data_IF_773398370102
#
_entry.id   IF_773398370102
#
_cell.length_a   1.000
_cell.length_b   1.000
_cell.length_c   1.000
_cell.angle_alpha   90.00
_cell.angle_beta   90.00
_cell.angle_gamma   90.00
#
_symmetry.space_group_name_H-M   'P 1'
#
loop_
_entity.id
_entity.type
_entity.pdbx_description
1 polymer ?
#
# COMPACT_ATOMS: atom_id res chain seq x y z
N UNK A 1 -22.34 -14.86 13.16
CA UNK A 1 -21.12 -15.04 12.74
C UNK A 1 -20.21 -14.02 12.83
N UNK A 2 -19.31 -14.04 13.65
CA UNK A 2 -18.23 -12.96 14.49
C UNK A 2 -17.03 -12.80 12.96
N UNK A 3 -17.36 -11.79 12.12
CA UNK A 3 -16.60 -11.46 11.38
C UNK A 3 -15.08 -11.24 11.38
N UNK A 4 -14.29 -11.26 11.01
CA UNK A 4 -13.10 -10.89 11.46
C UNK A 4 -13.36 -9.33 10.67
N UNK A 5 -12.16 -8.34 11.44
CA UNK A 5 -12.12 -6.99 10.92
C UNK A 5 -11.28 -6.99 10.34
N UNK A 6 -10.95 -6.47 9.04
CA UNK A 6 -9.98 -6.26 7.68
C UNK A 6 -9.42 -5.26 7.87
N UNK A 7 -10.25 -4.19 8.24
CA UNK A 7 -9.69 -2.68 8.16
C UNK A 7 -10.45 -2.14 9.42
N UNK A 8 -9.77 -1.09 10.07
CA UNK A 8 -10.57 -0.38 11.18
C UNK A 8 -9.87 0.79 11.39
N UNK A 9 -10.96 1.94 10.70
CA UNK A 9 -10.00 3.38 10.46
C UNK A 9 -11.03 4.52 10.67
N UNK A 10 -10.84 5.67 10.74
CA UNK A 10 -12.06 6.85 10.37
C UNK A 10 -12.79 7.25 9.10
N UNK A 11 -13.67 7.07 9.18
CA UNK A 11 -14.99 7.86 7.85
C UNK A 11 -14.23 8.72 6.89
N UNK A 12 -14.33 9.42 6.44
CA UNK A 12 -13.68 10.73 5.94
C UNK A 12 -14.84 11.25 5.04
N UNK A 13 -15.13 10.64 4.14
CA UNK A 13 -16.84 11.11 3.03
C UNK A 13 -17.48 10.72 2.85
N UNK A 14 -18.67 10.74 2.82
CA UNK A 14 -20.02 10.34 2.79
C UNK A 14 -20.34 10.77 1.50
N UNK A 15 -20.97 10.51 0.61
CA UNK A 15 -21.28 10.87 -0.96
C UNK A 15 -22.87 9.79 -0.96
N UNK A 16 -23.60 10.72 -1.06
CA UNK A 16 -25.17 9.98 -1.50
C UNK A 16 -25.72 9.88 -2.66
N UNK A 17 -25.90 8.89 -3.54
CA UNK A 17 -26.28 9.20 -4.77
C UNK A 17 -27.81 8.49 -4.67
N UNK A 18 -28.59 8.66 -6.02
CA UNK A 18 -29.96 8.09 -6.37
C UNK A 18 -30.17 6.62 -6.04
N UNK A 19 -29.16 6.16 -6.23
CA UNK A 19 -29.43 4.14 -5.35
C UNK A 19 -28.20 4.16 -4.92
N UNK A 20 -27.54 4.96 -3.83
CA UNK A 20 -26.50 4.31 -3.32
C UNK A 20 -26.20 5.20 -2.15
N UNK A 21 -24.95 4.92 -1.24
CA UNK A 21 -24.09 5.98 -0.50
C UNK A 21 -22.81 5.40 -0.74
N UNK A 22 -21.94 5.85 -1.27
CA UNK A 22 -20.37 5.95 -1.13
C UNK A 22 -19.64 5.99 0.02
N UNK A 23 -18.91 5.36 0.94
CA UNK A 23 -18.26 5.72 1.79
C UNK A 23 -17.21 5.52 1.52
N UNK A 24 -15.86 6.42 2.00
CA UNK A 24 -14.74 6.63 1.86
C UNK A 24 -13.89 6.88 3.37
N UNK A 25 -12.73 6.13 4.07
CA UNK A 25 -12.43 6.56 4.74
C UNK A 25 -10.89 5.61 4.56
N UNK A 26 -9.97 5.99 5.55
CA UNK A 26 -8.09 5.55 5.61
C UNK A 26 -8.31 5.17 7.01
N UNK A 27 -7.37 4.06 7.35
CA UNK A 27 -6.94 3.52 8.44
C UNK A 27 -6.55 4.06 9.43
N UNK A 28 -5.83 3.79 10.38
CA UNK A 28 -5.32 4.88 11.60
C UNK A 28 -4.10 5.43 11.15
N UNK A 29 -3.41 4.84 10.32
CA UNK A 29 -2.62 5.38 9.69
C UNK A 29 -2.26 7.08 9.54
N UNK A 30 -3.90 7.17 9.40
CA UNK A 30 -3.75 8.57 8.60
C UNK A 30 -3.69 9.79 10.19
N UNK A 31 -3.87 9.29 10.76
CA UNK A 31 -3.42 10.12 12.25
C UNK A 31 -1.88 10.68 11.98
N UNK A 32 -1.25 9.42 11.62
CA UNK A 32 0.42 9.78 11.37
C UNK A 32 0.40 10.80 10.18
N UNK A 33 -0.43 11.17 9.23
CA UNK A 33 -0.50 12.06 8.88
C UNK A 33 -0.51 13.38 8.91
N UNK A 34 -1.97 13.23 10.07
CA UNK A 34 -2.35 14.69 10.39
C UNK A 34 -1.23 15.35 11.61
N UNK A 35 -0.56 15.11 12.21
CA UNK A 35 0.92 15.00 13.41
C UNK A 35 1.84 15.38 12.67
N UNK A 36 1.63 16.36 12.78
CA UNK A 36 3.41 17.14 13.43
C UNK A 36 4.49 16.97 14.21
N UNK A 37 5.48 16.43 13.89
CA UNK A 37 6.63 15.95 15.09
C UNK A 37 7.92 17.35 14.62
N UNK A 38 8.01 17.20 16.58
CA UNK A 38 9.01 18.53 17.29
C UNK A 38 9.48 17.67 18.24
N UNK A 39 10.80 16.74 17.87
CA UNK A 39 11.66 16.26 18.34
C UNK A 39 12.72 16.05 18.01
N UNK A 40 13.62 15.91 19.37
CA UNK A 40 15.64 15.75 18.95
C UNK A 40 15.64 14.64 19.95
N UNK A 41 16.72 13.55 19.33
CA UNK A 41 17.15 12.23 20.31
C UNK A 41 18.75 13.14 19.28
N UNK A 42 19.45 12.39 21.12
CA UNK A 42 20.71 12.03 20.74
C UNK A 42 21.51 10.78 21.07
N UNK A 43 22.03 10.11 20.07
CA UNK A 43 22.43 8.66 20.11
C UNK A 43 21.39 7.70 20.81
N UNK A 44 20.26 7.58 20.21
CA UNK A 44 18.93 7.10 20.54
C UNK A 44 18.72 6.06 19.77
N UNK A 45 18.45 4.92 20.30
CA UNK A 45 17.83 3.34 19.54
C UNK A 45 16.26 3.68 19.24
N UNK A 46 16.38 3.55 17.78
CA UNK A 46 15.28 3.69 16.98
C UNK A 46 13.78 2.98 17.25
N UNK A 47 13.99 1.69 17.96
CA UNK A 47 13.02 1.12 18.40
C UNK A 47 12.52 2.13 19.69
N UNK A 48 13.70 2.40 20.31
CA UNK A 48 13.01 3.17 22.14
C UNK A 48 12.63 4.92 21.50
N UNK A 49 12.93 5.35 20.37
CA UNK A 49 12.62 6.58 19.60
C UNK A 49 10.78 6.42 19.36
N UNK A 50 10.84 5.23 18.74
CA UNK A 50 9.48 4.58 18.17
C UNK A 50 8.34 4.55 20.05
N UNK A 51 8.95 3.82 20.88
CA UNK A 51 8.35 2.85 21.63
C UNK A 51 8.11 4.00 23.39
N UNK A 52 9.51 4.38 23.81
CA UNK A 52 9.72 4.92 24.64
C UNK A 52 8.26 5.92 25.99
N UNK A 53 8.12 5.33 26.71
CA UNK A 53 6.36 6.08 27.26
C UNK A 53 6.72 7.74 28.01
N UNK A 54 7.71 8.09 28.10
CA UNK A 54 8.12 9.55 28.21
C UNK A 54 7.80 10.50 27.27
N UNK A 55 8.89 10.19 26.32
CA UNK A 55 9.13 10.94 25.03
C UNK A 55 9.19 10.28 23.48
N UNK A 56 8.55 9.55 23.92
CA UNK A 56 8.80 8.49 22.35
C UNK A 56 7.87 8.92 21.67
N UNK A 57 7.68 8.46 19.86
CA UNK A 57 7.23 9.53 18.79
C UNK A 57 5.78 8.84 19.23
N UNK A 58 5.20 7.38 19.47
CA UNK A 58 4.21 7.05 19.32
C UNK A 58 3.50 7.42 20.62
N UNK A 59 3.52 7.30 21.96
CA UNK A 59 3.18 7.48 23.12
C UNK A 59 2.90 9.09 22.88
N UNK A 60 3.54 9.86 22.67
CA UNK A 60 3.42 11.31 22.56
C UNK A 60 2.71 11.98 21.44
N UNK A 61 2.84 11.37 20.25
CA UNK A 61 1.88 12.05 18.94
C UNK A 61 0.59 10.83 18.54
N UNK A 62 0.93 9.75 19.49
CA UNK A 62 -0.87 8.89 19.36
C UNK A 62 -0.87 8.05 20.18
N UNK A 63 -1.18 8.77 21.01
CA UNK A 63 -1.28 8.11 22.65
C UNK A 63 -2.58 6.78 22.85
N UNK A 64 -3.27 6.91 21.61
CA UNK A 64 -4.17 5.69 21.52
C UNK A 64 -3.61 4.78 20.81
N UNK A 65 -1.94 5.41 20.03
CA UNK A 65 -1.97 3.80 19.17
C UNK A 65 -0.84 2.75 20.00
N UNK A 66 -0.73 1.44 20.58
CA UNK A 66 -0.27 0.66 21.59
C UNK A 66 1.28 0.53 20.53
N UNK A 67 2.52 0.08 21.33
CA UNK A 67 3.47 -0.11 20.33
C UNK A 67 3.92 -1.56 21.05
N UNK A 68 3.04 -2.66 21.24
CA UNK A 68 3.39 -3.88 21.41
C UNK A 68 4.43 -4.93 20.33
N UNK A 69 4.29 -4.19 19.14
CA UNK A 69 4.60 -5.15 18.39
C UNK A 69 5.69 -4.30 17.94
N UNK A 70 6.49 -3.91 18.61
CA UNK A 70 7.87 -2.85 18.04
C UNK A 70 8.99 -3.60 18.25
N UNK A 71 9.52 -4.38 17.54
CA UNK A 71 10.92 -4.84 17.65
C UNK A 71 11.89 -4.14 17.52
N UNK A 72 12.72 -4.64 18.75
CA UNK A 72 13.95 -4.19 19.11
C UNK A 72 15.30 -4.25 17.77
N UNK A 73 15.51 -3.06 17.16
CA UNK A 73 16.43 -2.74 15.93
C UNK A 73 17.72 -2.44 16.52
N UNK A 74 18.59 -2.29 17.67
CA UNK A 74 19.89 -2.33 17.99
C UNK A 74 20.88 -0.83 17.04
N UNK A 75 20.03 -0.21 16.52
CA UNK A 75 20.44 1.08 15.81
C UNK A 75 20.23 2.40 16.74
N UNK A 76 21.23 3.13 16.94
CA UNK A 76 21.26 4.29 17.23
C UNK A 76 21.41 5.63 16.50
N UNK A 77 20.26 6.40 16.55
CA UNK A 77 20.81 7.83 15.78
C UNK A 77 20.67 9.01 16.63
N UNK A 78 20.96 10.01 15.83
CA UNK A 78 21.42 11.39 16.24
C UNK A 78 20.44 12.25 15.41
N UNK A 79 19.18 12.82 15.66
CA UNK A 79 17.61 13.64 14.58
C UNK A 79 17.36 14.51 15.28
N UNK A 80 16.89 15.36 14.59
CA UNK A 80 15.91 16.50 15.23
C UNK A 80 15.12 16.34 13.70
N UNK A 81 13.53 16.50 14.62
CA UNK A 81 12.53 16.88 13.50
C UNK A 81 11.92 17.75 13.08
N UNK A 82 11.48 19.01 12.83
CA UNK A 82 10.90 20.49 12.96
C UNK A 82 9.71 20.12 12.07
N UNK A 83 8.35 20.27 12.15
CA UNK A 83 6.71 19.99 11.52
C UNK A 83 7.08 19.32 10.56
N UNK A 84 7.61 17.86 11.01
CA UNK A 84 7.55 16.66 9.71
C UNK A 84 6.74 16.03 10.33
N UNK A 85 5.51 15.48 9.11
CA UNK A 85 4.36 14.09 9.59
C UNK A 85 4.78 13.20 10.12
N UNK A 86 4.85 12.68 11.16
CA UNK A 86 4.55 11.58 11.61
C UNK A 86 4.79 10.20 10.75
N UNK A 87 3.80 9.94 10.04
CA UNK A 87 4.43 8.79 9.36
C UNK A 87 5.91 9.35 8.34
N UNK A 88 5.97 10.33 7.58
CA UNK A 88 7.09 10.45 7.34
C UNK A 88 8.67 10.68 8.30
N UNK A 89 8.56 10.63 9.34
CA UNK A 89 9.39 10.51 10.61
C UNK A 89 9.71 8.70 10.49
N UNK A 90 8.49 8.07 10.86
CA UNK A 90 8.54 6.56 11.02
C UNK A 90 9.06 5.75 9.33
N UNK A 91 8.81 6.40 8.37
CA UNK A 91 9.45 5.88 7.35
C UNK A 91 10.82 5.82 7.30
N UNK A 92 11.27 7.57 7.42
CA UNK A 92 12.73 7.78 7.68
C UNK A 92 13.62 6.59 8.46
N UNK A 93 12.40 6.12 9.66
CA UNK A 93 13.75 5.29 10.44
C UNK A 93 13.41 3.63 9.97
N UNK A 94 12.42 3.57 9.77
CA UNK A 94 12.14 2.30 8.82
C UNK A 94 13.19 2.07 8.01
N UNK A 95 13.30 3.02 7.24
CA UNK A 95 14.58 2.85 5.99
C UNK A 95 16.11 3.07 6.59
N UNK A 96 15.83 3.66 7.67
CA UNK A 96 17.45 3.45 8.08
C UNK A 96 17.39 1.80 8.90
N UNK A 97 16.65 1.07 9.16
CA UNK A 97 17.02 -0.70 9.67
C UNK A 97 16.51 -1.33 8.84
N UNK A 98 16.12 -1.46 7.40
CA UNK A 98 15.45 -1.66 6.72
C UNK A 98 14.35 -2.81 7.41
N UNK A 99 13.12 -1.87 7.79
CA UNK A 99 12.26 -2.65 8.73
C UNK A 99 10.90 -1.73 8.02
N UNK A 100 10.15 -2.41 8.08
CA UNK A 100 8.20 -2.11 7.35
C UNK A 100 7.24 -1.68 8.61
N UNK A 101 6.57 -1.49 8.46
CA UNK A 101 5.76 -0.94 9.41
C UNK A 101 4.18 -0.94 9.20
N UNK A 102 2.92 -1.52 9.92
CA UNK A 102 1.64 -1.08 9.69
C UNK A 102 0.82 -1.10 11.16
N UNK A 103 -0.15 -0.32 11.53
CA UNK A 103 -1.20 -0.25 12.30
C UNK A 103 -2.21 -1.17 12.15
N UNK A 104 -2.55 -1.95 12.99
CA UNK A 104 -3.30 -3.15 12.76
C UNK A 104 -4.83 -2.63 13.06
N UNK A 105 -5.66 -3.63 13.72
CA UNK A 105 -7.38 -3.20 13.87
C UNK A 105 -7.47 -2.72 15.82
N UNK A 106 -6.68 -3.33 16.52
CA UNK A 106 -6.46 -3.03 17.60
C UNK A 106 -5.72 -1.95 18.09
N UNK A 107 -5.46 -1.44 17.18
CA UNK A 107 -4.58 0.12 17.34
C UNK A 107 -3.31 -0.39 18.26
N UNK A 108 -2.82 -1.69 17.76
CA UNK A 108 -0.66 -1.71 17.18
C UNK A 108 -0.07 -1.46 16.23
N UNK A 109 0.56 -0.31 16.82
CA UNK A 109 1.90 -0.46 16.07
C UNK A 109 2.93 -1.88 15.82
N UNK A 110 2.93 -2.30 14.56
CA UNK A 110 3.88 -3.65 14.16
C UNK A 110 5.00 -2.85 13.68
N UNK A 111 6.15 -3.22 14.26
CA UNK A 111 7.45 -2.59 13.43
C UNK A 111 8.66 -3.49 13.26
N UNK A 112 8.65 -4.23 12.14
CA UNK A 112 9.90 -4.91 12.09
C UNK A 112 10.31 -5.40 10.93
N UNK A 113 11.40 -6.02 10.68
CA UNK A 113 12.55 -6.33 9.71
C UNK A 113 11.46 -6.55 8.23
N UNK A 114 11.70 -5.96 7.29
CA UNK A 114 11.33 -6.17 5.99
C UNK A 114 11.64 -7.97 5.79
N UNK A 115 11.07 -8.42 5.46
CA UNK A 115 11.24 -9.94 4.84
C UNK A 115 11.19 -11.05 6.08
N UNK A 116 10.83 -10.23 7.72
CA UNK A 116 10.43 -11.45 8.74
C UNK A 116 9.92 -11.98 8.55
N UNK A 117 8.37 -11.81 7.47
CA UNK A 117 6.66 -12.56 7.77
C UNK A 117 6.48 -13.29 6.79
N UNK A 118 6.86 -14.77 6.76
CA UNK A 118 6.10 -15.84 5.53
C UNK A 118 4.73 -16.01 5.60
N UNK A 119 3.80 -15.33 4.82
CA UNK A 119 2.37 -15.58 5.03
C UNK A 119 2.13 -17.31 5.08
N UNK A 120 2.33 -17.98 4.55
CA UNK A 120 2.52 -19.51 3.89
C UNK A 120 1.34 -19.69 3.06
N UNK A 121 1.17 -18.43 2.08
CA UNK A 121 -0.01 -18.59 1.61
C UNK A 121 0.75 -18.77 0.03
N UNK A 122 0.31 -19.87 -0.69
CA UNK A 122 0.14 -19.94 -2.30
C UNK A 122 -0.16 -19.49 -2.98
N UNK A 123 0.15 -18.11 -4.06
CA UNK A 123 -0.83 -17.96 -5.57
C UNK A 123 -0.27 -19.70 -6.34
N UNK A 124 -1.38 -20.21 -6.86
CA UNK A 124 -1.28 -21.21 -7.62
C UNK A 124 -2.52 -20.99 -9.10
N UNK A 125 -2.20 -21.76 -10.00
CA UNK A 125 -3.65 -22.21 -11.15
C UNK A 125 -4.55 -22.58 -10.18
N UNK A 126 -4.98 -23.07 -8.98
CA UNK A 126 -5.93 -23.73 -8.56
C UNK A 126 -6.91 -22.30 -7.90
N UNK A 127 -6.42 -21.49 -7.33
CA UNK A 127 -6.50 -20.25 -6.46
C UNK A 127 -6.81 -19.04 -7.51
N UNK A 128 -5.71 -18.81 -8.43
CA UNK A 128 -5.84 -18.02 -9.32
C UNK A 128 -6.85 -17.77 -10.44
N UNK A 129 -7.37 -16.28 -10.45
CA UNK A 129 -8.38 -16.30 -11.60
C UNK A 129 -7.86 -15.41 -12.90
N UNK A 130 -6.71 -14.51 -12.78
CA UNK A 130 -5.70 -13.52 -13.70
C UNK A 130 -4.96 -13.55 -13.12
N UNK A 131 -3.88 -13.35 -13.55
CA UNK A 131 -2.35 -12.47 -13.66
C UNK A 131 -1.85 -11.77 -14.96
N UNK A 132 -0.80 -11.14 -14.22
CA UNK A 132 -0.15 -10.11 -14.88
C UNK A 132 1.66 -10.02 -14.45
N UNK A 133 1.96 -11.02 -14.83
CA UNK A 133 3.67 -10.68 -14.33
C UNK A 133 4.31 -10.64 -15.82
N UNK A 134 5.18 -9.56 -16.15
CA UNK A 134 6.20 -9.77 -17.28
C UNK A 134 7.12 -11.04 -17.04
N UNK A 135 6.96 -11.53 -18.55
CA UNK A 135 8.52 -13.02 -18.79
C UNK A 135 9.54 -12.43 -18.41
N UNK A 136 10.71 -13.05 -17.61
CA UNK A 136 11.79 -13.05 -17.88
C UNK A 136 12.84 -12.81 -18.07
N UNK A 137 13.24 -11.51 -18.00
CA UNK A 137 14.68 -10.65 -18.75
C UNK A 137 14.15 -9.57 -20.02
N UNK A 138 12.61 -9.12 -19.88
CA UNK A 138 12.71 -8.38 -20.99
C UNK A 138 12.24 -7.04 -20.89
N UNK A 139 12.78 -6.55 -19.52
CA UNK A 139 13.52 -5.32 -19.00
C UNK A 139 14.51 -5.40 -18.72
N UNK A 140 15.53 -6.45 -18.97
CA UNK A 140 16.73 -6.64 -18.28
C UNK A 140 17.60 -5.84 -19.24
N UNK A 141 18.44 -4.83 -18.67
CA UNK A 141 20.15 -4.52 -19.33
C UNK A 141 21.43 -4.70 -18.42
N UNK A 142 22.24 -5.45 -19.11
CA UNK A 142 23.14 -6.24 -18.42
C UNK A 142 24.87 -5.70 -19.24
N UNK A 143 24.26 -5.26 -20.35
CA UNK A 143 25.24 -4.52 -21.11
C UNK A 143 25.43 -3.11 -21.32
N UNK A 144 26.18 -2.21 -21.20
CA UNK A 144 25.71 -0.69 -21.91
C UNK A 144 27.41 -0.15 -22.50
N UNK A 145 27.01 0.67 -23.40
CA UNK A 145 28.04 1.30 -23.75
C UNK A 145 27.31 2.79 -23.60
N UNK A 146 28.93 3.72 -23.00
CA UNK A 146 28.37 4.85 -22.70
C UNK A 146 29.54 6.00 -24.12
N UNK A 147 29.15 6.67 -24.60
CA UNK A 147 30.00 7.76 -25.60
C UNK A 147 29.77 9.01 -24.99
N UNK A 148 31.48 9.28 -24.79
CA UNK A 148 31.53 11.09 -24.31
C UNK A 148 31.95 12.22 -25.18
N UNK A 149 32.51 13.13 -24.88
CA UNK A 149 33.15 13.72 -25.63
C UNK A 149 34.87 12.99 -26.10
N UNK A 150 35.47 13.60 -27.11
CA UNK A 150 36.72 13.49 -27.50
C UNK A 150 37.24 12.03 -28.11
N UNK A 151 36.01 11.06 -28.30
CA UNK A 151 36.10 9.70 -28.51
C UNK A 151 36.38 8.78 -27.02
N UNK A 152 35.69 8.80 -26.15
CA UNK A 152 35.99 8.64 -24.68
C UNK A 152 34.89 8.00 -25.45
N UNK A 153 34.87 6.08 -24.97
CA UNK A 153 34.16 5.05 -25.44
C UNK A 153 34.16 4.02 -23.70
N UNK A 154 32.99 4.13 -23.23
CA UNK A 154 33.59 2.78 -21.95
C UNK A 154 31.80 2.09 -22.03
N UNK A 155 32.40 0.73 -21.88
CA UNK A 155 31.33 -0.10 -21.91
C UNK A 155 31.43 -1.06 -20.54
N UNK A 156 30.39 -0.88 -19.88
CA UNK A 156 29.90 -2.15 -18.66
C UNK A 156 28.84 -3.13 -18.64
N UNK A 157 29.36 -4.05 -17.94
CA UNK A 157 28.95 -5.22 -17.96
C UNK A 157 28.64 -6.08 -17.08
N UNK A 158 27.50 -6.51 -16.59
CA UNK A 158 26.64 -7.48 -15.27
C UNK A 158 27.37 -8.96 -15.22
N UNK A 159 28.19 -9.38 -15.18
CA UNK A 159 28.28 -11.05 -15.75
C UNK A 159 27.05 -11.96 -14.97
N UNK A 160 27.35 -11.68 -13.62
CA UNK A 160 25.93 -12.31 -12.91
C UNK A 160 24.43 -12.30 -13.77
N UNK A 161 24.11 -11.30 -14.39
CA UNK A 161 23.03 -10.74 -15.12
C UNK A 161 22.96 -11.54 -16.09
N UNK A 162 24.12 -11.51 -16.83
CA UNK A 162 24.48 -12.13 -18.23
C UNK A 162 24.14 -13.62 -18.00
N UNK A 163 24.60 -13.97 -17.05
CA UNK A 163 24.65 -15.65 -16.74
C UNK A 163 23.32 -16.20 -16.52
N UNK A 164 22.72 -15.56 -15.57
CA UNK A 164 20.64 -15.41 -15.57
C UNK A 164 19.97 -15.36 -16.53
N UNK A 165 20.40 -13.96 -17.44
CA UNK A 165 19.71 -13.66 -18.77
C UNK A 165 20.00 -13.55 -19.87
N UNK A 166 21.21 -13.89 -20.24
CA UNK A 166 21.99 -14.49 -21.22
C UNK A 166 21.94 -12.36 -21.78
N UNK A 167 22.90 -12.17 -22.83
CA UNK A 167 23.26 -10.86 -23.67
C UNK A 167 22.09 -9.98 -23.75
N UNK A 168 21.91 -8.82 -22.76
CA UNK A 168 21.09 -7.76 -23.38
C UNK A 168 21.55 -6.21 -23.11
N UNK A 169 21.89 -5.77 -24.41
CA UNK A 169 22.40 -4.90 -24.58
C UNK A 169 21.54 -3.57 -24.65
N UNK A 170 21.49 -2.68 -24.36
CA UNK A 170 20.68 -1.33 -24.28
C UNK A 170 21.26 -0.25 -25.57
N UNK A 171 20.25 0.62 -26.21
CA UNK A 171 21.53 1.66 -26.94
C UNK A 171 22.28 2.70 -26.52
N UNK A 172 23.20 2.99 -27.33
CA UNK A 172 24.38 3.68 -26.99
C UNK A 172 24.10 4.60 -26.35
N UNK A 173 24.63 5.27 -25.06
CA UNK A 173 24.19 6.28 -24.47
C UNK A 173 24.99 7.53 -24.92
N UNK A 174 24.74 8.73 -25.92
CA UNK A 174 25.74 9.39 -26.09
C UNK A 174 25.49 10.79 -25.11
N UNK A 175 26.61 10.86 -24.24
CA UNK A 175 26.29 12.26 -23.24
C UNK A 175 27.59 12.88 -23.71
N UNK A 176 27.37 14.26 -24.19
CA UNK A 176 28.54 15.27 -24.92
C UNK A 176 29.19 16.17 -23.38
N UNK A 177 28.59 16.26 -22.55
CA UNK A 177 28.96 16.77 -21.09
C UNK A 177 30.20 16.07 -20.45
N UNK A 178 30.11 14.63 -20.74
CA UNK A 178 31.50 13.78 -20.37
C UNK A 178 32.93 13.74 -20.29
N UNK A 179 33.17 14.76 -20.18
CA UNK A 179 34.87 14.57 -20.01
C UNK A 179 35.98 13.84 -20.04
N UNK A 180 35.59 12.68 -19.01
CA UNK A 180 36.73 11.74 -18.39
C UNK A 180 35.58 10.76 -18.09
N UNK A 181 36.96 9.65 -18.72
CA UNK A 181 36.40 7.97 -18.68
C UNK A 181 35.91 7.65 -17.18
N UNK A 182 36.75 8.24 -16.33
CA UNK A 182 36.22 7.58 -15.08
C UNK A 182 34.36 8.64 -14.39
N UNK A 183 34.40 9.35 -14.73
CA UNK A 183 32.88 9.82 -14.89
C UNK A 183 31.77 9.23 -15.68
N UNK A 184 32.83 8.66 -16.77
CA UNK A 184 31.52 8.11 -17.69
C UNK A 184 31.12 6.20 -17.08
N UNK A 185 32.62 5.85 -16.65
CA UNK A 185 32.33 4.64 -16.18
C UNK A 185 31.09 4.69 -14.54
N UNK A 186 31.38 5.35 -13.62
CA UNK A 186 30.79 6.17 -12.49
C UNK A 186 29.43 5.94 -13.15
N UNK A 187 28.89 6.71 -14.04
CA UNK A 187 27.57 6.93 -14.67
C UNK A 187 27.23 5.41 -15.36
N UNK A 188 27.85 4.57 -15.92
CA UNK A 188 27.30 3.76 -16.75
C UNK A 188 26.88 2.71 -15.71
N UNK A 189 28.17 2.77 -14.87
CA UNK A 189 27.67 1.35 -13.63
C UNK A 189 26.96 1.78 -12.80
N UNK A 190 26.48 2.91 -12.61
CA UNK A 190 24.89 3.71 -11.99
C UNK A 190 23.58 3.37 -12.58
N UNK A 191 23.91 3.04 -13.91
CA UNK A 191 22.82 2.96 -14.58
C UNK A 191 22.50 1.23 -14.86
N UNK A 192 23.74 0.45 -15.30
CA UNK A 192 23.69 -1.02 -15.05
C UNK A 192 23.28 -1.53 -13.82
N UNK A 193 23.62 -0.59 -12.62
CA UNK A 193 22.83 -1.61 -11.12
C UNK A 193 21.55 -1.40 -10.84
N UNK A 194 21.07 -0.09 -12.06
CA UNK A 194 19.24 0.11 -12.09
C UNK A 194 18.85 -0.83 -12.98
N UNK A 195 19.54 -1.69 -14.28
CA UNK A 195 18.97 -2.00 -14.96
C UNK A 195 18.96 -3.89 -15.32
N UNK A 196 20.14 -3.89 -14.96
CA UNK A 196 20.73 -5.48 -14.92
C UNK A 196 19.90 -6.30 -13.96
N UNK A 197 18.86 -5.89 -12.85
CA UNK A 197 18.22 -6.98 -12.14
C UNK A 197 16.69 -5.93 -11.86
N UNK A 198 15.84 -5.96 -13.29
CA UNK A 198 14.83 -5.10 -12.75
C UNK A 198 13.57 -5.79 -12.15
N UNK A 199 13.27 -5.01 -10.44
CA UNK A 199 12.19 -5.47 -10.17
C UNK A 199 10.97 -6.36 -11.22
N UNK A 200 10.97 -7.34 -10.98
CA UNK A 200 9.29 -7.93 -11.48
C UNK A 200 8.14 -7.92 -10.82
N UNK A 201 7.38 -6.94 -11.02
CA UNK A 201 6.04 -6.85 -10.65
C UNK A 201 4.90 -7.32 -11.22
N UNK A 202 4.16 -8.35 -10.29
CA UNK A 202 3.37 -9.51 -10.31
C UNK A 202 2.00 -8.56 -10.03
N UNK A 203 0.77 -8.67 -10.78
CA UNK A 203 -0.74 -8.39 -10.61
C UNK A 203 -1.28 -10.05 -10.06
N UNK A 204 -2.20 -10.03 -9.25
CA UNK A 204 -2.78 -11.87 -9.49
C UNK A 204 -4.08 -11.04 -8.49
N UNK A 205 -5.32 -11.89 -9.40
CA UNK A 205 -6.69 -11.84 -9.29
C UNK A 205 -6.80 -13.36 -8.47
N UNK A 206 -7.24 -13.78 -7.35
CA UNK A 206 -7.69 -14.23 -6.68
C UNK A 206 -9.12 -14.32 -6.16
N UNK A 207 -9.63 -15.27 -5.27
CA UNK A 207 -10.94 -15.10 -4.46
C UNK A 207 -10.47 -14.97 -3.20
N UNK A 208 -11.18 -14.16 -2.16
CA UNK A 208 -10.74 -13.46 -1.20
C UNK A 208 -10.91 -14.27 -0.29
N UNK A 209 -11.33 -15.67 -0.24
CA UNK A 209 -11.00 -16.53 0.51
C UNK A 209 -9.54 -17.51 0.78
N UNK A 210 -9.36 -17.12 1.79
CA UNK A 210 -7.98 -17.78 2.20
C UNK A 210 -6.95 -16.65 2.19
N UNK A 211 -7.17 -15.06 1.54
CA UNK A 211 -6.24 -14.31 1.71
C UNK A 211 -6.65 -13.11 2.67
N UNK A 212 -7.81 -13.30 3.11
CA UNK A 212 -8.54 -11.70 3.99
C UNK A 212 -6.64 -11.49 5.05
N UNK A 213 -6.41 -12.61 5.35
CA UNK A 213 -5.19 -12.09 6.73
C UNK A 213 -4.16 -11.51 6.26
N UNK A 214 -3.83 -11.75 4.96
CA UNK A 214 -2.47 -11.23 4.02
C UNK A 214 -2.53 -9.56 4.38
N UNK A 215 -1.32 -9.43 4.64
CA UNK A 215 -0.68 -7.68 4.62
C UNK A 215 0.00 -7.40 4.06
N UNK A 216 0.17 -6.44 3.28
CA UNK A 216 1.78 -5.21 2.82
C UNK A 216 2.89 -5.49 3.56
N UNK A 217 4.05 -5.85 2.80
CA UNK A 217 4.63 -6.63 3.81
C UNK A 217 4.98 -8.05 3.90
N UNK A 218 4.20 -8.82 3.86
CA UNK A 218 4.13 -9.96 4.04
C UNK A 218 4.66 -11.13 2.64
N UNK A 219 5.49 -12.07 2.83
CA UNK A 219 5.84 -12.72 1.38
C UNK A 219 5.24 -13.65 1.41
N UNK A 220 4.84 -14.08 0.31
CA UNK A 220 3.87 -15.10 -0.43
C UNK A 220 4.68 -15.83 -1.46
N UNK A 221 4.71 -17.16 -1.74
CA UNK A 221 5.00 -17.83 -2.88
C UNK A 221 4.01 -17.96 -4.03
N UNK A 222 4.35 -17.70 -4.95
CA UNK A 222 4.04 -17.65 -6.33
C UNK A 222 4.21 -19.16 -7.48
N UNK A 223 3.45 -20.15 -7.68
CA UNK A 223 4.13 -20.49 -8.52
C UNK A 223 3.25 -20.86 -9.65
N UNK A 224 3.81 -20.95 -10.72
CA UNK A 224 2.91 -20.47 -12.25
C UNK A 224 4.05 -21.26 -12.79
N UNK A 225 3.69 -22.56 -13.14
CA UNK A 225 5.03 -23.26 -13.83
C UNK A 225 4.71 -22.86 -15.47
N UNK A 226 3.38 -22.59 -16.12
CA UNK A 226 3.50 -21.86 -17.71
C UNK A 226 4.23 -20.54 -17.66
N UNK A 227 4.56 -20.26 -16.73
CA UNK A 227 5.65 -19.08 -17.07
C UNK A 227 6.93 -19.06 -16.38
N UNK A 228 7.28 -20.38 -15.92
CA UNK A 228 8.67 -21.08 -15.07
C UNK A 228 8.49 -19.72 -13.91
N UNK A 229 7.53 -19.37 -13.09
CA UNK A 229 7.68 -18.82 -11.92
C UNK A 229 7.34 -19.88 -10.50
N UNK A 230 8.65 -20.06 -10.31
CA UNK A 230 8.44 -20.68 -8.56
C UNK A 230 9.18 -19.68 -7.66
N UNK A 231 8.87 -18.87 -6.95
CA UNK A 231 9.73 -18.06 -6.24
C UNK A 231 8.86 -17.50 -4.96
N UNK A 232 9.76 -17.04 -4.26
CA UNK A 232 8.52 -15.66 -3.08
C UNK A 232 8.47 -14.20 -4.15
N UNK A 233 7.69 -13.69 -3.53
CA UNK A 233 7.33 -11.93 -3.84
C UNK A 233 6.56 -11.79 -2.45
N UNK A 234 7.03 -9.96 -2.28
CA UNK A 234 6.53 -9.44 -1.37
C UNK A 234 5.61 -8.78 -2.14
N UNK A 235 4.57 -8.84 -0.86
CA UNK A 235 3.30 -8.39 -1.14
C UNK A 235 3.20 -7.02 -1.41
N UNK A 236 3.12 -5.89 -2.08
CA UNK A 236 3.37 -4.56 -2.02
C UNK A 236 1.83 -3.58 -1.93
N UNK A 237 0.35 -4.77 -2.14
CA UNK A 237 -0.67 -4.19 -2.07
C UNK A 237 -1.85 -5.15 -2.26
N UNK A 238 -2.95 -5.28 -1.57
CA UNK A 238 -3.95 -5.88 -1.42
C UNK A 238 -4.88 -5.08 -1.30
N UNK A 239 -6.07 -5.25 -2.70
CA UNK A 239 -7.38 -4.61 -2.84
C UNK A 239 -8.31 -5.75 -2.92
N UNK A 240 -9.04 -5.80 -1.80
CA UNK A 240 -10.41 -6.56 -1.69
C UNK A 240 -11.82 -5.82 -2.31
N UNK A 241 -12.44 -6.40 -3.19
CA UNK A 241 -13.32 -6.23 -3.61
C UNK A 241 -14.96 -7.08 -3.38
N UNK A 242 -15.67 -6.19 -2.80
CA UNK A 242 -17.06 -7.04 -2.11
C UNK A 242 -17.97 -6.21 -2.90
N UNK A 243 -19.17 -6.66 -3.60
CA UNK A 243 -19.30 -7.64 -4.72
C UNK A 243 -18.71 -7.21 -5.90
N UNK A 244 -18.81 -7.74 -6.98
CA UNK A 244 -18.29 -9.29 -7.09
C UNK A 244 -16.63 -9.97 -6.04
N UNK A 245 -16.99 -10.70 -5.69
CA UNK A 245 -15.83 -11.20 -4.51
C UNK A 245 -14.24 -11.47 -5.23
N UNK A 246 -13.42 -10.75 -5.82
CA UNK A 246 -12.01 -10.90 -5.72
C UNK A 246 -10.82 -10.26 -5.08
N UNK A 247 -9.88 -10.53 -4.83
CA UNK A 247 -8.71 -9.91 -4.57
C UNK A 247 -8.06 -9.50 -5.03
N UNK A 248 -7.72 -8.18 -5.78
CA UNK A 248 -6.70 -7.99 -6.47
C UNK A 248 -5.03 -7.76 -5.52
N UNK A 249 -4.02 -8.50 -5.44
CA UNK A 249 -2.47 -8.67 -5.16
C UNK A 249 -1.66 -8.10 -6.05
N UNK A 250 -0.91 -6.89 -5.68
CA UNK A 250 0.26 -6.90 -6.31
C UNK A 250 1.58 -7.07 -5.63
N UNK A 251 2.31 -7.47 -6.41
CA UNK A 251 4.10 -8.26 -5.67
C UNK A 251 4.80 -7.68 -6.36
N UNK A 252 6.42 -8.14 -6.04
CA UNK A 252 7.64 -7.25 -6.61
C UNK A 252 8.07 -9.14 -5.62
N UNK A 253 9.27 -9.52 -7.21
CA UNK A 253 9.87 -10.34 -6.83
C UNK A 253 11.37 -9.88 -6.29
N UNK A 254 11.29 -10.92 -4.85
CA UNK A 254 12.42 -11.14 -4.23
C UNK A 254 13.86 -11.19 -4.75
N UNK A 255 15.07 -9.77 -5.22
CA UNK A 255 16.28 -9.90 -4.96
C UNK A 255 16.79 -9.68 -3.87
N UNK A 256 18.32 -10.04 -3.36
CA UNK A 256 19.16 -9.11 -1.69
C UNK A 256 19.84 -8.16 -2.20
N UNK A 257 19.60 -7.55 -3.62
CA UNK A 257 20.70 -6.37 -3.82
C UNK A 257 20.10 -5.36 -3.80
N UNK A 258 18.76 -5.02 -3.63
CA UNK A 258 17.81 -3.62 -3.45
C UNK A 258 17.13 -3.16 -2.73
N UNK A 259 17.25 -3.69 -2.10
CA UNK A 259 16.99 -2.39 -0.74
C UNK A 259 16.57 -1.13 -0.57
N UNK A 260 17.98 -0.32 -1.38
CA UNK A 260 17.88 0.46 -1.12
C UNK A 260 17.13 1.49 -2.26
N UNK A 261 16.67 0.82 -2.98
CA UNK A 261 16.44 1.58 -4.51
C UNK A 261 14.20 1.92 -4.38
N UNK A 262 14.27 0.93 -3.68
CA UNK A 262 12.89 1.32 -3.33
C UNK A 262 12.97 2.34 -2.27
N UNK A 263 13.40 2.33 -1.12
CA UNK A 263 13.74 3.34 -0.26
C UNK A 263 14.20 5.00 -0.79
N UNK A 264 14.67 4.93 -2.08
CA UNK A 264 14.92 6.24 -3.15
C UNK A 264 14.05 6.86 -3.44
N UNK A 265 12.93 5.95 -3.99
CA UNK A 265 11.60 6.01 -4.70
C UNK A 265 10.41 7.10 -3.71
N UNK A 266 10.55 6.60 -2.75
CA UNK A 266 9.60 7.44 -1.73
C UNK A 266 10.41 8.70 -1.05
N UNK A 267 12.01 8.67 -1.04
CA UNK A 267 12.43 9.75 -0.74
C UNK A 267 12.59 10.99 -1.35
N UNK A 268 12.20 10.73 -2.94
CA UNK A 268 12.35 11.84 -3.81
C UNK A 268 10.84 12.13 -3.75
N UNK A 269 9.61 11.64 -3.48
CA UNK A 269 8.66 12.48 -3.08
C UNK A 269 8.18 13.43 -1.76
N UNK A 270 9.22 12.75 -0.81
CA UNK A 270 9.32 13.50 0.32
C UNK A 270 10.24 15.27 0.69
N UNK A 271 11.30 14.82 -0.15
CA UNK A 271 12.07 16.00 -0.94
C UNK A 271 11.66 17.06 -1.16
N UNK A 272 10.74 16.65 -2.14
CA UNK A 272 10.14 17.93 -3.15
C UNK A 272 9.32 18.79 -2.34
N UNK A 273 8.86 18.43 -1.02
CA UNK A 273 8.07 19.31 0.20
C UNK A 273 8.98 20.16 0.80
N UNK A 274 10.20 19.67 1.30
CA UNK A 274 10.82 20.83 2.39
C UNK A 274 11.89 21.67 1.28
N UNK A 275 11.79 21.82 0.83
CA UNK A 275 12.83 22.83 0.01
C UNK A 275 12.55 24.59 0.40
N UNK A 276 11.35 25.15 0.94
CA UNK A 276 10.62 26.53 0.83
C UNK A 276 10.41 26.56 2.47
N UNK A 277 10.73 25.70 3.44
CA UNK A 277 10.24 26.02 5.07
C UNK A 277 11.38 26.76 5.64
N UNK A 278 11.35 28.25 5.98
CA UNK A 278 11.98 28.35 7.42
C UNK A 278 11.59 27.72 8.62
N UNK A 279 12.61 27.26 9.02
CA UNK A 279 12.46 26.03 10.36
C UNK A 279 12.45 26.78 12.20
N UNK A 280 12.89 27.99 11.27
CA UNK A 280 12.64 29.21 12.84
C UNK A 280 11.93 29.86 13.20
N UNK A 281 10.57 29.48 12.25
CA UNK A 281 9.54 30.53 12.63
C UNK A 281 8.90 29.87 13.92
N UNK A 282 8.26 31.34 14.89
CA UNK A 282 7.55 30.78 15.95
C UNK A 282 5.93 30.46 15.45
N UNK A 283 5.73 29.82 16.21
CA UNK A 283 4.14 28.59 16.11
C UNK A 283 2.88 29.70 16.46
N UNK A 284 2.12 30.21 16.18
CA UNK A 284 0.77 31.05 16.74
C UNK A 284 -0.15 29.80 16.19
N UNK A 285 -0.19 29.40 17.58
CA UNK A 285 -1.61 28.15 17.44
C UNK A 285 -2.90 28.99 17.73
N UNK A 286 -4.51 28.65 16.65
CA UNK A 286 -5.16 29.14 17.02
C UNK A 286 -6.49 27.86 17.48
N UNK A 287 -6.98 27.84 18.39
CA UNK A 287 -7.91 26.83 18.51
C UNK A 287 -9.43 27.74 18.11
N UNK A 288 -9.77 26.49 17.47
CA UNK A 288 -11.33 26.49 17.01
C UNK A 288 -11.74 25.28 17.62
N UNK A 289 -12.89 25.05 18.31
CA UNK A 289 -13.86 24.33 18.92
C UNK A 289 -14.77 23.74 18.34
N UNK A 290 -15.17 22.63 17.21
CA UNK A 290 -16.01 22.10 16.30
C UNK A 290 -16.03 20.93 17.45
N UNK A 291 -17.50 20.69 17.52
CA UNK A 291 -18.32 19.75 18.39
C UNK A 291 -18.24 18.23 17.49
N UNK A 292 -17.29 16.99 17.87
CA UNK A 292 -17.81 16.02 17.66
C UNK A 292 -18.71 15.12 17.73
N UNK A 293 -20.01 15.32 16.58
CA UNK A 293 -21.06 14.36 16.63
C UNK A 293 -20.76 12.59 16.44
N UNK A 294 -20.74 11.97 17.49
CA UNK A 294 -20.88 10.49 17.05
C UNK A 294 -22.19 10.06 16.17
N UNK A 295 -22.15 10.09 14.67
CA UNK A 295 -22.80 9.11 14.31
C UNK A 295 -23.47 8.04 13.86
N UNK A 296 -23.92 6.93 15.28
CA UNK A 296 -24.45 5.75 14.53
C UNK A 296 -24.81 5.46 13.28
N UNK A 297 -24.66 4.76 12.60
CA UNK A 297 -25.09 4.14 11.48
C UNK A 297 -25.48 3.16 11.64
N UNK A 298 -27.05 2.97 11.32
CA UNK A 298 -27.55 1.61 11.16
C UNK A 298 -28.17 1.49 9.69
N UNK A 299 -27.69 0.41 9.30
CA UNK A 299 -27.99 -0.18 7.93
C UNK A 299 -29.14 -0.98 7.95
N UNK A 300 -30.32 -1.34 7.66
CA UNK A 300 -30.99 -2.32 7.84
C UNK A 300 -31.46 -2.35 6.08
N UNK A 301 -31.19 -3.85 5.68
CA UNK A 301 -31.74 -3.86 4.33
C UNK A 301 -33.01 -4.97 4.47
N UNK A 302 -33.82 -4.76 3.58
CA UNK A 302 -35.34 -5.21 4.27
C UNK A 302 -35.36 -5.85 2.64
N UNK A 303 -36.07 -7.29 2.60
CA UNK A 303 -36.81 -8.12 1.30
C UNK A 303 -38.19 -7.28 1.46
N UNK A 304 -39.07 -6.76 -0.15
CA UNK A 304 -40.01 -6.89 -0.47
C UNK A 304 -40.68 -8.38 -1.34
N UNK A 305 -41.57 -9.05 -1.03
CA UNK A 305 -42.27 -9.82 -1.94
C UNK A 305 -43.43 -9.50 -2.37
N UNK A 306 -42.76 -9.30 -3.18
CA UNK A 306 -44.23 -8.43 -4.39
C UNK A 306 -44.96 -9.95 -4.92
N UNK A 307 -45.93 -10.52 -4.11
CA UNK A 307 -46.85 -11.79 -4.32
C UNK A 307 -47.86 -11.20 -5.53
N UNK A 308 -48.25 -12.15 -6.19
CA UNK A 308 -49.45 -11.40 -7.01
C UNK A 308 -50.70 -11.15 -5.96
N UNK A 309 -51.11 -9.80 -6.64
CA UNK A 309 -52.31 -9.83 -5.80
C UNK A 309 -53.36 -8.94 -6.87
N UNK A 310 -54.65 -9.45 -5.75
CA UNK A 310 -55.72 -9.28 -6.26
C UNK A 310 -55.73 -7.18 -6.19
N UNK A 311 -56.16 -6.67 -7.44
CA UNK A 311 -56.42 -5.12 -7.23
C UNK A 311 -57.94 -5.45 -7.87
N UNK A 312 -59.01 -4.74 -7.00
CA UNK A 312 -60.35 -4.17 -6.89
C UNK A 312 -60.67 -3.12 -7.45
N UNK A 313 -60.50 -2.73 -8.72
CA UNK A 313 -61.05 -1.63 -9.98
C UNK A 313 -61.05 -1.57 -11.28
N UNK A 314 -61.69 -0.90 -12.11
CA UNK A 314 -62.12 -0.89 -13.40
C UNK A 314 -60.80 -0.39 -14.16
N UNK A 315 -60.63 -1.08 -15.66
CA UNK A 315 -60.08 -0.41 -16.36
C UNK A 315 -59.45 0.78 -17.17
N UNK A 316 -60.51 1.46 -16.49
CA UNK A 316 -60.56 3.08 -16.80
C UNK A 316 -61.66 4.01 -16.10
N UNK A 317 -63.08 3.15 -15.08
CA UNK A 317 -63.27 3.93 -14.31
C UNK A 317 -64.33 2.76 -12.88
N UNK A 318 -63.49 2.26 -12.39
CA UNK A 318 -64.02 1.09 -11.30
C UNK A 318 -65.47 1.09 -11.30
N UNK A 319 -65.71 -0.08 -12.12
CA UNK A 319 -67.36 -0.78 -12.02
C UNK A 319 -67.19 -1.82 -11.56
N UNK A 320 -67.56 -2.60 -10.20
CA UNK A 320 -67.56 -3.91 -9.69
C UNK A 320 -67.77 -5.05 -10.50
N UNK A 321 -66.38 -5.63 -10.53
CA UNK A 321 -66.56 -7.56 -10.87
C UNK A 321 -65.89 -8.01 -12.07
N UNK A 322 -64.77 -6.74 -12.57
CA UNK A 322 -63.60 -7.82 -13.46
C UNK A 322 -62.09 -7.77 -12.72
N UNK A 323 -61.62 -8.99 -13.18
CA UNK A 323 -60.03 -9.39 -12.40
C UNK A 323 -59.08 -8.79 -13.30
N UNK A 324 -58.55 -7.93 -13.00
CA UNK A 324 -57.29 -7.41 -13.27
C UNK A 324 -55.98 -7.76 -12.93
N UNK A 325 -54.69 -8.19 -13.42
CA UNK A 325 -53.69 -8.62 -12.56
C UNK A 325 -52.65 -7.17 -12.97
N UNK A 326 -52.49 -6.99 -10.83
CA UNK A 326 -52.08 -6.02 -11.18
C UNK A 326 -50.69 -6.31 -9.55
N UNK A 327 -49.72 -5.83 -9.29
CA UNK A 327 -48.74 -5.64 -7.90
C UNK A 327 -49.50 -5.52 -6.77
N UNK A 328 -49.46 -6.13 -5.55
CA UNK A 328 -49.87 -5.59 -4.28
C UNK A 328 -48.89 -5.63 -3.39
N UNK A 329 -48.92 -4.75 -2.62
CA UNK A 329 -47.86 -4.21 -1.69
C UNK A 329 -47.81 -5.35 -0.71
N UNK A 330 -46.50 -5.91 -1.17
CA UNK A 330 -45.61 -6.81 -0.21
C UNK A 330 -45.97 -7.05 1.36
N UNK A 331 -44.98 -7.79 2.14
CA UNK A 331 -44.81 -7.43 3.34
C UNK A 331 -43.45 -7.13 3.20
N UNK A 332 -43.06 -6.23 4.27
CA UNK A 332 -41.49 -5.71 4.79
C UNK A 332 -40.70 -6.75 5.27
N UNK A 333 -39.40 -7.51 4.65
CA UNK A 333 -39.26 -8.71 5.85
C UNK A 333 -37.64 -7.80 5.51
N UNK A 334 -37.21 -8.18 7.32
CA UNK A 334 -35.95 -7.26 7.51
C UNK A 334 -34.82 -8.83 6.71
N UNK A 335 -33.97 -8.54 6.25
CA UNK A 335 -32.93 -9.51 5.82
C UNK A 335 -31.60 -9.54 6.32
N UNK A 336 -31.35 -8.67 6.89
CA UNK A 336 -29.68 -8.26 7.43
C UNK A 336 -30.11 -6.56 8.00
N UNK A 337 -29.88 -6.73 9.27
CA UNK A 337 -29.48 -5.34 9.91
C UNK A 337 -28.10 -5.21 10.49
N UNK A 338 -26.91 -4.08 10.84
CA UNK A 338 -26.20 -4.11 11.40
C UNK A 338 -26.27 -3.48 13.12
N UNK A 339 -27.68 -3.66 13.48
CA UNK A 339 -27.93 -3.36 14.52
C UNK A 339 -27.24 -4.27 15.67
#
# INVERSE_FOLDING_TARGET
MEGNYILRGRLEDKTTEEYGVIIKGRDYTARFLDRNVYAEYTNREISDIITNTTDGLIPKYTPEITTNNVQTTNKYITRKWVQVPLLVVLHELASIVNYDFYVDTDLDLHFFPRKSRDSGKTLDNSNLLKYDIPDVGKKVVNRITLFGKEGICVQVEDPGSIAKYGVKEKEPIIDPSITDSNTAYEKAAAILRKLANPIRQGTYITLTTGFTDLKPGDLITVNIPEKNVNSQFLVLEVTFTCPPYHAEIKTAEYTVEYADLLADLTKKVVDINMRDADLEATISRYYRFEEQKKLRVICRIYRTYVGEGWIWGHSTWSKWGQRKWGYAAGQEELIWSNE
#
